data_IF_685993542308
#
_entry.id   IF_685993542308
#
_cell.length_a   1.000
_cell.length_b   1.000
_cell.length_c   1.000
_cell.angle_alpha   90.00
_cell.angle_beta   90.00
_cell.angle_gamma   90.00
#
_symmetry.space_group_name_H-M   'P 1'
#
loop_
_entity.id
_entity.type
_entity.pdbx_description
1 polymer ?
#
# COMPACT_ATOMS: atom_id res chain seq x y z
N UNK A 1 -7.80 -6.65 8.13
CA UNK A 1 -7.33 -5.38 8.68
C UNK A 1 -7.35 -5.52 10.26
N UNK A 2 -6.61 -6.36 10.65
CA UNK A 2 -6.92 -6.67 12.33
C UNK A 2 -5.64 -5.60 13.10
N UNK A 3 -4.27 -5.40 12.80
CA UNK A 3 -3.52 -5.07 13.58
C UNK A 3 -2.48 -4.04 12.94
N UNK A 4 -1.62 -3.44 13.58
CA UNK A 4 -0.41 -2.42 12.82
C UNK A 4 -0.93 -1.20 11.62
N UNK A 5 -0.60 -0.63 11.13
CA UNK A 5 -0.69 -0.01 10.28
C UNK A 5 -2.37 0.04 9.87
N UNK A 6 -2.43 -1.23 9.07
CA UNK A 6 -3.57 -1.36 8.68
C UNK A 6 -5.02 -1.12 9.91
N UNK A 7 -4.73 -1.74 10.96
CA UNK A 7 -5.56 -1.96 11.97
C UNK A 7 -6.15 -0.56 12.39
N UNK A 8 -5.04 0.53 12.35
CA UNK A 8 -4.85 1.79 12.88
C UNK A 8 -5.81 2.85 11.83
N UNK A 9 -5.76 2.34 10.64
CA UNK A 9 -6.21 3.51 9.23
C UNK A 9 -8.06 3.25 9.48
N UNK A 10 -7.87 1.40 9.70
CA UNK A 10 -9.61 0.97 9.80
C UNK A 10 -10.33 1.65 11.22
N UNK A 11 -9.58 1.64 12.36
CA UNK A 11 -9.78 2.72 13.60
C UNK A 11 -10.32 3.99 13.34
N UNK A 12 -9.36 4.53 12.32
CA UNK A 12 -9.53 6.31 12.26
C UNK A 12 -10.96 6.41 11.34
N UNK A 13 -10.38 5.48 10.03
CA UNK A 13 -11.29 5.66 8.95
C UNK A 13 -12.83 5.38 8.84
N UNK A 14 -13.03 4.26 9.56
CA UNK A 14 -14.33 3.34 9.45
C UNK A 14 -14.39 2.39 8.80
N UNK A 15 -15.39 1.57 9.75
CA UNK A 15 -15.72 0.08 8.92
C UNK A 15 -15.61 -0.36 7.62
N UNK A 16 -16.44 1.72 6.68
CA UNK A 16 -16.51 1.07 5.07
C UNK A 16 -15.21 0.54 4.32
N UNK A 17 -13.72 1.28 4.69
CA UNK A 17 -12.75 0.98 4.37
C UNK A 17 -12.51 -0.55 4.31
N UNK A 18 -12.72 -1.34 5.28
CA UNK A 18 -12.38 -3.04 5.36
C UNK A 18 -13.37 -3.20 4.28
N UNK A 19 -14.99 -2.98 4.67
CA UNK A 19 -15.61 -3.47 3.77
C UNK A 19 -15.50 -3.47 2.34
N UNK A 20 -14.95 -2.50 1.65
CA UNK A 20 -14.71 -2.22 0.23
C UNK A 20 -13.62 -2.76 0.35
N UNK A 21 -12.66 -3.06 0.70
CA UNK A 21 -11.63 -3.92 0.47
C UNK A 21 -11.47 -5.15 0.76
N UNK A 22 -12.42 -5.44 1.52
CA UNK A 22 -12.63 -7.28 1.49
C UNK A 22 -13.94 -7.45 0.11
N UNK A 23 -14.98 -6.39 -0.68
CA UNK A 23 -15.18 -6.17 -1.49
C UNK A 23 -14.58 -6.93 -3.25
N UNK A 24 -13.20 -6.70 -2.86
CA UNK A 24 -12.02 -6.80 -3.71
C UNK A 24 -10.74 -7.65 -3.56
N UNK A 25 -11.55 -8.57 -2.47
CA UNK A 25 -10.66 -9.78 -2.31
C UNK A 25 -11.02 -10.87 -2.84
N UNK A 26 -9.86 -11.63 -3.35
CA UNK A 26 -8.19 -11.62 -2.94
C UNK A 26 -7.92 -10.76 -4.00
N UNK A 27 -6.76 -10.48 -3.56
CA UNK A 27 -5.85 -9.68 -4.20
C UNK A 27 -4.78 -10.06 -4.18
N UNK A 28 -4.09 -10.19 -5.44
CA UNK A 28 -2.61 -10.66 -6.15
C UNK A 28 -1.61 -9.88 -5.39
N UNK A 29 -0.62 -10.66 -4.71
CA UNK A 29 0.65 -10.67 -4.12
C UNK A 29 1.47 -9.32 -5.29
N UNK A 30 1.94 -8.19 -4.63
CA UNK A 30 1.96 -6.79 -5.15
C UNK A 30 1.37 -6.36 -6.06
N UNK A 31 0.25 -6.58 -6.37
CA UNK A 31 -0.83 -5.22 -6.23
C UNK A 31 -1.71 -4.56 -5.41
N UNK A 32 -2.35 -3.83 -6.28
CA UNK A 32 -2.72 -2.44 -5.24
C UNK A 32 -4.32 -2.39 -5.63
N UNK A 33 -5.34 -2.31 -4.56
CA UNK A 33 -6.89 -2.06 -5.22
C UNK A 33 -7.26 -0.20 -4.07
N UNK A 34 -8.01 0.05 -4.44
CA UNK A 34 -8.48 1.78 -3.82
C UNK A 34 -9.82 1.55 -3.17
N UNK A 35 -10.11 1.95 -2.36
CA UNK A 35 -11.35 2.29 -1.16
C UNK A 35 -11.36 4.09 -1.24
N UNK A 36 -12.73 4.16 -0.75
CA UNK A 36 -12.65 5.61 -0.08
C UNK A 36 -11.89 5.53 0.78
N UNK A 37 -11.96 6.93 1.50
CA UNK A 37 -10.42 7.18 2.47
C UNK A 37 -11.95 7.34 3.70
N UNK A 38 -13.17 6.61 3.78
CA UNK A 38 -14.40 7.17 4.97
C UNK A 38 -14.11 8.09 5.34
N UNK A 39 -13.73 8.18 7.12
CA UNK A 39 -13.92 8.87 7.83
C UNK A 39 -12.48 9.89 7.94
N UNK A 40 -11.47 9.68 7.08
CA UNK A 40 -10.28 10.29 7.07
C UNK A 40 -9.81 11.21 6.37
N UNK A 41 -8.77 12.38 6.55
CA UNK A 41 -8.79 13.50 5.85
C UNK A 41 -8.15 12.93 4.31
N UNK A 42 -7.73 12.23 4.36
CA UNK A 42 -7.41 11.42 2.95
C UNK A 42 -8.28 10.89 2.40
N UNK A 43 -8.30 11.36 0.73
CA UNK A 43 -9.16 11.09 0.04
C UNK A 43 -10.01 9.14 -0.31
N UNK A 44 -8.61 8.83 -0.45
CA UNK A 44 -8.74 7.37 -0.53
C UNK A 44 -7.44 6.85 0.14
N UNK A 45 -7.86 5.12 0.42
CA UNK A 45 -6.95 4.43 1.01
C UNK A 45 -6.50 3.25 -0.44
N UNK A 46 -5.20 3.29 -0.25
CA UNK A 46 -4.42 2.34 -1.60
C UNK A 46 -4.37 1.12 -0.51
N UNK A 47 -4.86 -0.30 -0.82
CA UNK A 47 -4.29 -1.16 -0.17
C UNK A 47 -3.38 -2.02 -1.15
N UNK A 48 -2.58 -1.86 -0.83
CA UNK A 48 -1.62 -2.61 -1.00
C UNK A 48 -0.88 -4.28 -0.68
N UNK A 49 -1.13 -5.14 -1.63
CA UNK A 49 -0.97 -6.48 -0.99
C UNK A 49 0.62 -6.86 -0.86
N UNK A 50 0.99 -6.58 -0.01
CA UNK A 50 2.94 -7.07 0.06
C UNK A 50 3.66 -8.34 0.74
N UNK A 51 2.31 -9.51 1.10
CA UNK A 51 2.71 -10.40 1.94
C UNK A 51 1.21 -11.87 1.79
N UNK A 52 1.83 -12.75 1.84
CA UNK A 52 0.74 -13.86 1.76
C UNK A 52 0.51 -14.35 2.43
N UNK A 53 -0.98 -15.51 3.05
CA UNK A 53 -1.66 -16.09 4.08
C UNK A 53 -0.31 -16.92 4.90
N UNK A 54 0.83 -17.07 4.64
CA UNK A 54 2.02 -17.35 5.09
C UNK A 54 2.97 -16.63 5.90
N UNK A 55 2.51 -15.11 5.58
CA UNK A 55 3.39 -14.48 6.31
C UNK A 55 4.26 -13.77 6.27
N UNK A 56 4.65 -14.70 4.76
CA UNK A 56 6.11 -13.92 4.23
C UNK A 56 5.87 -13.13 3.22
N UNK A 57 7.05 -12.15 3.43
CA UNK A 57 6.97 -11.08 2.20
C UNK A 57 8.76 -11.27 1.43
N UNK A 58 8.84 -10.45 0.55
CA UNK A 58 10.33 -10.30 -0.38
C UNK A 58 10.37 -9.19 -0.97
N UNK A 59 11.09 -8.90 -1.51
CA UNK A 59 12.14 -7.88 -2.28
C UNK A 59 10.95 -7.61 -3.53
N UNK A 60 10.87 -8.85 -3.72
CA UNK A 60 10.21 -8.25 -5.24
C UNK A 60 8.85 -8.26 -4.97
N UNK A 61 7.67 -8.25 -4.08
CA UNK A 61 6.52 -7.80 -3.49
C UNK A 61 6.17 -6.67 -2.64
N UNK A 62 7.27 -6.32 -2.43
CA UNK A 62 7.61 -4.61 -1.76
C UNK A 62 7.69 -4.27 -3.06
N UNK A 63 8.53 -4.02 -4.01
CA UNK A 63 8.73 -3.32 -5.40
C UNK A 63 7.42 -3.32 -5.65
N UNK A 64 6.98 -4.42 -6.21
CA UNK A 64 5.49 -4.34 -7.35
C UNK A 64 4.34 -3.44 -6.30
N UNK A 65 4.51 -4.41 -5.27
CA UNK A 65 3.11 -3.20 -4.27
C UNK A 65 3.05 -1.74 -4.33
N UNK A 66 4.75 -1.78 -4.07
CA UNK A 66 5.42 0.50 -4.26
C UNK A 66 4.86 0.61 -5.67
N UNK A 67 5.06 0.15 -6.84
CA UNK A 67 4.69 0.41 -8.12
C UNK A 67 3.30 0.66 -8.14
N UNK A 68 2.15 -0.49 -8.23
CA UNK A 68 1.30 -1.20 -8.13
C UNK A 68 0.51 0.16 -7.30
N UNK A 69 1.01 0.40 -5.89
CA UNK A 69 0.35 1.88 -5.71
C UNK A 69 0.56 3.33 -6.15
N UNK A 70 1.31 3.45 -6.60
CA UNK A 70 1.80 4.69 -7.72
C UNK A 70 1.05 4.83 -8.66
N UNK A 71 1.25 3.88 -9.45
CA UNK A 71 -0.08 3.69 -10.58
C UNK A 71 -1.14 3.64 -10.12
N UNK A 72 -2.31 3.33 -9.06
CA UNK A 72 -3.32 3.94 -8.27
C UNK A 72 -3.35 5.20 -8.02
N UNK A 73 -2.21 5.74 -7.29
CA UNK A 73 -2.63 7.40 -7.38
C UNK A 73 -2.65 8.17 -8.25
N UNK A 74 -1.63 7.75 -9.54
CA UNK A 74 -2.14 8.01 -10.87
C UNK A 74 -3.56 8.00 -11.66
N UNK A 75 -3.93 7.10 -11.41
CA UNK A 75 -5.47 6.60 -11.62
C UNK A 75 -6.36 7.52 -11.11
N UNK A 76 -6.18 7.83 -9.71
CA UNK A 76 -6.74 8.96 -9.17
C UNK A 76 -6.25 9.99 -9.34
N UNK A 77 -5.83 10.69 -10.33
CA UNK A 77 -5.21 11.93 -10.65
C UNK A 77 -4.74 12.69 -8.92
N UNK A 78 -4.29 11.56 -8.28
CA UNK A 78 -3.76 12.28 -6.84
C UNK A 78 -2.49 13.04 -6.58
N UNK A 79 -2.49 14.51 -6.03
CA UNK A 79 -1.30 15.50 -5.54
C UNK A 79 -0.58 14.57 -4.76
N UNK A 80 -0.58 13.65 -4.10
CA UNK A 80 0.13 13.14 -2.86
C UNK A 80 0.17 11.88 -2.34
N UNK A 81 0.94 10.72 -2.21
CA UNK A 81 0.46 9.69 -1.93
C UNK A 81 1.36 9.95 -0.41
N UNK A 82 1.19 8.95 0.54
CA UNK A 82 1.74 8.39 2.14
C UNK A 82 1.99 7.06 2.25
N UNK A 83 3.18 6.39 2.16
CA UNK A 83 3.44 5.07 2.29
C UNK A 83 3.52 5.07 3.59
N UNK A 84 3.30 3.76 4.47
CA UNK A 84 4.51 3.12 5.54
C UNK A 84 5.03 2.52 4.90
N UNK A 85 5.74 1.67 5.88
CA UNK A 85 7.18 0.65 5.72
C UNK A 85 6.35 -0.33 5.56
N UNK A 86 6.55 -1.33 3.97
CA UNK A 86 6.18 -2.54 3.44
C UNK A 86 6.91 -3.61 4.53
N UNK A 87 6.02 -4.52 4.78
CA UNK A 87 6.68 -5.77 5.32
C UNK A 87 7.61 -5.51 6.38
N UNK A 88 7.68 -4.80 6.84
CA UNK A 88 8.77 -4.55 8.08
C UNK A 88 8.04 -4.94 9.23
N UNK A 89 6.31 -5.04 9.39
CA UNK A 89 5.88 -5.25 10.78
C UNK A 89 5.72 -6.89 10.98
N UNK A 90 4.67 -7.36 11.05
CA UNK A 90 4.46 -8.79 10.98
C UNK A 90 5.15 -10.06 10.11
N UNK A 91 5.48 -9.45 8.91
CA UNK A 91 6.69 -10.10 7.74
C UNK A 91 8.21 -10.01 8.22
N UNK A 92 8.43 -9.30 9.01
CA UNK A 92 10.11 -9.19 9.66
C UNK A 92 10.84 -8.75 8.38
N UNK A 93 10.38 -7.88 7.15
CA UNK A 93 11.36 -7.74 6.43
C UNK A 93 12.12 -6.53 7.31
N UNK A 94 13.35 -6.89 6.50
CA UNK A 94 14.35 -5.59 6.88
C UNK A 94 14.26 -4.12 6.50
N UNK A 95 13.95 -3.23 7.68
CA UNK A 95 13.82 -2.10 7.48
C UNK A 95 14.74 -1.20 6.48
N UNK A 96 16.22 -1.15 6.28
CA UNK A 96 16.79 -0.63 5.44
C UNK A 96 16.97 -0.75 4.33
N UNK A 97 16.61 -2.12 3.77
CA UNK A 97 16.36 -3.05 2.55
C UNK A 97 14.92 -2.44 1.84
N UNK A 98 13.76 -2.52 2.81
CA UNK A 98 12.82 -1.74 2.49
C UNK A 98 12.98 -0.42 2.28
N UNK A 99 13.51 0.30 3.06
CA UNK A 99 13.36 1.94 2.67
C UNK A 99 13.94 2.07 0.92
N UNK A 100 15.45 1.18 1.06
CA UNK A 100 16.04 1.23 -0.17
C UNK A 100 15.15 0.96 -1.26
N UNK A 101 14.43 -0.09 -1.20
CA UNK A 101 13.68 -1.08 -2.62
C UNK A 101 12.63 0.36 -2.75
N UNK A 102 11.90 0.76 -1.41
CA UNK A 102 10.43 1.51 -1.73
C UNK A 102 11.52 3.00 -2.72
N UNK A 103 12.38 3.82 -1.75
CA UNK A 103 12.76 4.60 -2.32
C UNK A 103 13.45 4.66 -4.05
N UNK A 104 14.25 3.85 -4.23
CA UNK A 104 14.40 3.03 -5.48
C UNK A 104 13.02 2.89 -6.43
N UNK A 105 12.06 2.33 -6.30
CA UNK A 105 10.94 2.34 -6.95
C UNK A 105 10.21 3.46 -7.30
N UNK A 106 9.91 4.46 -5.92
CA UNK A 106 9.51 5.33 -6.19
C UNK A 106 10.38 6.37 -6.87
N UNK A 107 11.57 6.73 -6.55
CA UNK A 107 12.27 7.26 -8.09
C UNK A 107 12.38 7.39 -9.06
N UNK A 108 12.55 6.08 -9.70
CA UNK A 108 12.58 5.80 -11.13
C UNK A 108 10.64 5.92 -11.95
N UNK A 109 9.64 5.71 -10.76
CA UNK A 109 8.46 5.76 -11.18
C UNK A 109 8.49 7.22 -11.58
N UNK A 110 8.69 8.56 -10.68
CA UNK A 110 8.59 9.80 -10.51
C UNK A 110 9.56 10.14 -11.91
N UNK A 111 10.00 9.79 -12.09
CA UNK A 111 11.70 10.54 -13.22
C UNK A 111 10.38 10.15 -14.60
N UNK A 112 10.40 8.57 -14.49
CA UNK A 112 8.95 8.12 -15.83
C UNK A 112 7.57 9.35 -15.85
N UNK A 113 7.32 9.23 -15.07
CA UNK A 113 5.60 9.84 -14.88
C UNK A 113 5.54 10.78 -14.73
N UNK A 114 6.39 11.55 -14.01
CA UNK A 114 6.52 13.24 -13.52
C UNK A 114 5.38 13.48 -12.41
N UNK A 115 4.71 12.32 -12.03
CA UNK A 115 3.72 12.84 -10.46
C UNK A 115 3.81 11.22 -9.85
N UNK A 116 3.37 11.30 -8.65
CA UNK A 116 3.16 10.35 -8.18
C UNK A 116 2.01 9.00 -8.57
#
# INVERSE_FOLDING_TARGET
MGSGVAGAIKQAGGEEIESEALSMAPIEIGYAVVTSGGKLKAKYVIHAAVMGPDLQTNESYIALATISSLMRAVELEADSIAFPAFGTGVGGFDMAKCAEIMLKKTIAFLEENGRP
#
